data_IF_496316719370
#
_entry.id   IF_496316719370
#
_cell.length_a   1.000
_cell.length_b   1.000
_cell.length_c   1.000
_cell.angle_alpha   90.00
_cell.angle_beta   90.00
_cell.angle_gamma   90.00
#
_symmetry.space_group_name_H-M   'P 1'
#
loop_
_entity.id
_entity.type
_entity.pdbx_description
1 polymer ?
#
# COMPACT_ATOMS: atom_id res chain seq x y z
N UNK A 1 -14.86 35.73 -77.11
CA UNK A 1 -13.79 36.79 -76.28
C UNK A 1 -14.11 36.19 -75.26
N UNK A 2 -12.55 36.03 -74.69
CA UNK A 2 -11.82 35.62 -73.06
C UNK A 2 -12.07 34.11 -72.72
N UNK A 3 -11.50 33.11 -73.15
CA UNK A 3 -9.93 32.80 -72.77
C UNK A 3 -10.13 31.56 -71.40
N UNK A 4 -10.52 30.45 -71.86
CA UNK A 4 -9.43 29.09 -70.86
C UNK A 4 -9.77 29.34 -69.62
N UNK A 5 -9.54 27.77 -68.68
CA UNK A 5 -8.96 26.38 -69.38
C UNK A 5 -9.22 25.58 -68.32
N UNK A 6 -9.91 24.42 -68.75
CA UNK A 6 -9.71 22.97 -68.98
C UNK A 6 -9.78 22.25 -67.92
N UNK A 7 -10.48 20.86 -68.44
CA UNK A 7 -9.51 19.34 -68.90
C UNK A 7 -10.27 18.85 -67.52
N UNK A 8 -10.39 17.27 -67.40
CA UNK A 8 -11.12 16.09 -68.34
C UNK A 8 -11.85 14.92 -67.21
N UNK A 9 -13.31 15.32 -67.57
CA UNK A 9 -13.35 13.49 -68.42
C UNK A 9 -13.43 12.05 -67.91
N UNK A 10 -14.18 11.66 -67.31
CA UNK A 10 -14.35 10.17 -67.29
C UNK A 10 -14.59 9.32 -68.21
N UNK A 11 -14.06 8.27 -68.09
CA UNK A 11 -14.64 7.47 -68.44
C UNK A 11 -14.26 5.85 -67.97
N UNK A 12 -15.05 4.63 -67.53
CA UNK A 12 -14.82 3.36 -67.15
C UNK A 12 -15.31 2.93 -68.40
N UNK A 13 -15.05 1.45 -68.39
CA UNK A 13 -15.14 -0.10 -68.97
C UNK A 13 -14.02 -0.30 -70.42
N UNK A 14 -13.92 -1.16 -70.55
CA UNK A 14 -14.12 -2.68 -70.64
C UNK A 14 -13.38 -3.85 -71.16
N UNK A 15 -13.21 -5.26 -70.67
CA UNK A 15 -12.90 -6.79 -71.18
C UNK A 15 -11.27 -6.95 -71.16
N UNK A 16 -10.89 -7.50 -70.75
CA UNK A 16 -11.33 -9.15 -70.11
C UNK A 16 -10.83 -10.34 -71.02
N UNK A 17 -9.53 -10.97 -70.52
CA UNK A 17 -9.87 -12.58 -70.77
C UNK A 17 -8.60 -13.29 -69.98
N UNK A 18 -9.14 -14.47 -69.99
CA UNK A 18 -8.50 -15.40 -68.83
C UNK A 18 -7.14 -16.30 -69.38
N UNK A 19 -6.24 -16.61 -68.60
CA UNK A 19 -6.04 -18.07 -67.84
C UNK A 19 -4.82 -17.99 -67.44
N UNK A 20 -5.04 -18.21 -66.32
CA UNK A 20 -4.01 -19.72 -65.68
C UNK A 20 -4.36 -20.40 -64.09
N UNK A 21 -4.47 -21.56 -64.02
CA UNK A 21 -4.98 -22.23 -63.10
C UNK A 21 -3.94 -23.07 -63.10
N UNK A 22 -3.69 -23.77 -61.96
CA UNK A 22 -2.78 -24.55 -61.10
C UNK A 22 -1.37 -23.86 -60.88
N UNK A 23 -0.47 -24.23 -59.63
CA UNK A 23 -1.20 -25.50 -58.65
C UNK A 23 -0.48 -25.01 -57.22
N UNK A 24 -1.18 -25.46 -56.25
CA UNK A 24 -0.60 -25.12 -54.94
C UNK A 24 0.77 -25.55 -54.07
N UNK A 25 0.91 -24.69 -53.38
CA UNK A 25 1.76 -24.76 -52.13
C UNK A 25 0.81 -24.48 -50.87
N UNK A 26 0.78 -24.85 -49.96
CA UNK A 26 0.35 -24.54 -48.53
C UNK A 26 0.89 -24.06 -47.93
N UNK A 27 0.47 -22.53 -47.80
CA UNK A 27 0.76 -21.52 -46.74
C UNK A 27 -0.24 -21.51 -45.45
N UNK A 28 0.11 -21.72 -44.81
CA UNK A 28 -0.53 -22.17 -43.22
C UNK A 28 0.08 -20.60 -42.52
N UNK A 29 -0.80 -19.74 -43.03
CA UNK A 29 -0.90 -18.49 -42.20
C UNK A 29 -0.66 -18.93 -40.71
N UNK A 30 0.23 -19.41 -40.18
CA UNK A 30 0.49 -18.99 -38.86
C UNK A 30 -0.18 -17.63 -38.02
N UNK A 31 -1.04 -17.33 -37.58
CA UNK A 31 -1.94 -16.08 -36.96
C UNK A 31 -1.14 -16.03 -35.71
N UNK A 32 0.14 -15.97 -35.85
CA UNK A 32 1.17 -15.60 -34.63
C UNK A 32 0.21 -14.54 -33.94
N UNK A 33 -0.96 -14.32 -33.33
CA UNK A 33 -1.14 -13.25 -32.30
C UNK A 33 -0.12 -13.08 -31.55
N UNK A 34 0.09 -11.75 -31.98
CA UNK A 34 1.19 -11.23 -30.86
C UNK A 34 1.00 -11.07 -29.71
N UNK A 35 1.16 -12.17 -28.70
CA UNK A 35 1.19 -12.03 -27.41
C UNK A 35 2.29 -10.79 -26.85
N UNK A 36 1.38 -9.55 -26.72
CA UNK A 36 1.84 -8.98 -26.18
C UNK A 36 2.96 -9.15 -24.49
N UNK A 37 4.06 -8.75 -24.77
CA UNK A 37 5.41 -9.63 -23.61
C UNK A 37 4.62 -8.46 -23.06
N UNK A 38 4.19 -9.27 -21.92
CA UNK A 38 3.71 -8.01 -20.54
C UNK A 38 4.77 -8.43 -19.96
N UNK A 39 5.57 -7.15 -19.89
CA UNK A 39 6.92 -7.05 -19.34
C UNK A 39 6.28 -6.49 -17.88
N UNK A 40 6.37 -7.62 -16.95
CA UNK A 40 6.32 -7.34 -15.59
C UNK A 40 6.50 -6.07 -15.19
N UNK A 41 5.59 -5.57 -15.35
CA UNK A 41 5.34 -3.71 -14.58
C UNK A 41 5.26 -4.37 -13.13
N UNK A 42 5.89 -3.28 -12.38
CA UNK A 42 6.26 -3.40 -10.62
C UNK A 42 4.80 -3.22 -10.45
N UNK A 43 4.36 -4.04 -10.11
CA UNK A 43 2.73 -4.46 -9.59
C UNK A 43 3.11 -4.10 -7.96
N UNK A 44 1.80 -2.90 -7.52
CA UNK A 44 1.28 -2.56 -5.91
C UNK A 44 0.40 -2.83 -5.90
N UNK A 45 0.17 -3.06 -4.29
CA UNK A 45 -1.16 -2.73 -3.82
C UNK A 45 -1.31 -1.37 -3.15
N UNK A 46 -1.99 -0.67 -3.51
CA UNK A 46 -2.37 0.94 -3.31
C UNK A 46 -3.19 0.96 -2.16
N UNK A 47 -3.17 1.39 -1.24
CA UNK A 47 -4.21 1.60 0.09
C UNK A 47 -4.53 2.95 0.39
N UNK A 48 -5.26 3.77 0.36
CA UNK A 48 -5.88 5.14 0.81
C UNK A 48 -6.92 4.54 2.29
N UNK A 49 -6.13 4.66 3.12
CA UNK A 49 -6.53 5.19 4.57
C UNK A 49 -7.55 6.41 4.75
N UNK A 50 -8.45 6.78 4.79
CA UNK A 50 -9.82 7.82 5.08
C UNK A 50 -9.89 7.18 6.36
N UNK A 51 -9.27 8.48 7.48
CA UNK A 51 -9.71 8.19 8.78
C UNK A 51 -10.74 8.94 9.51
N UNK A 52 -11.87 9.17 9.80
CA UNK A 52 -12.36 9.84 10.90
C UNK A 52 -11.75 10.54 11.71
N UNK A 53 -11.58 11.50 12.07
CA UNK A 53 -10.86 12.08 13.50
C UNK A 53 -11.62 13.11 14.03
N UNK A 54 -12.97 13.10 14.48
CA UNK A 54 -13.71 13.40 14.55
C UNK A 54 -13.74 12.90 16.28
N UNK A 55 -14.28 13.73 17.46
CA UNK A 55 -14.22 13.53 19.01
C UNK A 55 -14.35 11.98 19.05
N UNK A 56 -15.50 11.05 18.61
CA UNK A 56 -15.62 9.62 18.60
C UNK A 56 -14.61 9.01 18.50
N UNK A 57 -13.63 9.31 17.89
CA UNK A 57 -13.00 8.23 17.18
C UNK A 57 -11.44 7.78 17.65
N UNK A 58 -11.40 8.42 19.03
CA UNK A 58 -9.72 8.31 19.56
C UNK A 58 -9.67 5.88 19.12
N UNK A 59 -10.89 5.49 19.81
CA UNK A 59 -10.62 4.14 19.50
C UNK A 59 -10.25 3.57 18.19
N UNK A 60 -10.69 4.27 17.20
CA UNK A 60 -10.33 3.60 15.79
C UNK A 60 -9.02 4.20 15.68
N UNK A 61 -8.20 5.00 15.84
CA UNK A 61 -7.04 6.00 16.06
C UNK A 61 -6.44 5.01 16.14
N UNK A 62 -6.65 4.36 17.82
CA UNK A 62 -5.84 3.41 18.63
C UNK A 62 -5.87 2.53 18.33
N UNK A 63 -6.76 1.68 17.50
CA UNK A 63 -6.65 0.24 16.52
C UNK A 63 -5.60 0.49 15.31
N UNK A 64 -6.35 1.50 14.85
CA UNK A 64 -5.04 1.66 13.38
C UNK A 64 -3.41 1.78 14.01
N UNK A 65 -3.21 2.64 14.82
CA UNK A 65 -1.90 2.24 15.80
C UNK A 65 -1.12 1.32 16.15
N UNK A 66 -2.36 0.29 16.64
CA UNK A 66 -2.01 -1.22 17.84
C UNK A 66 -1.67 -2.31 16.17
N UNK A 67 -2.48 -1.42 15.23
CA UNK A 67 -2.69 -3.08 14.23
C UNK A 67 -1.66 -2.65 12.37
N UNK A 68 -1.82 -1.60 12.51
CA UNK A 68 -0.70 -1.15 11.29
C UNK A 68 0.27 -2.53 11.10
N UNK A 69 1.42 -3.17 11.80
CA UNK A 69 2.29 -3.63 11.65
C UNK A 69 1.70 -5.18 11.58
N UNK A 70 0.64 -5.36 12.02
CA UNK A 70 -0.06 -6.71 11.66
C UNK A 70 -0.60 -6.83 10.14
N UNK A 71 -1.02 -5.70 10.01
CA UNK A 71 -1.63 -5.80 8.35
C UNK A 71 -0.54 -5.68 7.44
N UNK A 72 0.29 -4.60 7.82
CA UNK A 72 1.91 -4.75 6.72
C UNK A 72 2.35 -6.15 6.68
N UNK A 73 2.07 -6.68 7.41
CA UNK A 73 2.88 -8.62 7.80
C UNK A 73 2.26 -9.18 7.13
N UNK A 74 0.49 -9.50 7.29
CA UNK A 74 -0.24 -10.35 6.00
C UNK A 74 -0.34 -10.03 4.70
N UNK A 75 -0.29 -8.34 4.70
CA UNK A 75 0.18 -8.07 2.91
C UNK A 75 1.75 -8.01 2.57
N UNK A 76 3.06 -8.59 3.31
CA UNK A 76 3.78 -9.10 3.02
C UNK A 76 4.05 -10.52 2.28
N UNK A 77 2.74 -11.33 2.56
CA UNK A 77 2.80 -12.73 2.27
C UNK A 77 2.31 -12.12 0.52
N UNK A 78 1.62 -11.59 0.06
CA UNK A 78 0.88 -11.60 -0.75
C UNK A 78 1.43 -12.01 -1.96
N UNK A 79 1.00 -12.60 -2.76
CA UNK A 79 2.22 -12.63 -4.17
C UNK A 79 1.03 -12.24 -5.45
N UNK A 80 1.07 -11.83 -6.90
CA UNK A 80 0.96 -12.48 -7.59
C UNK A 80 1.59 -12.78 -8.79
N UNK A 81 1.35 -13.91 -9.16
CA UNK A 81 1.72 -15.11 -9.96
C UNK A 81 2.92 -15.00 -9.71
N UNK A 82 4.15 -14.97 -9.76
CA UNK A 82 5.32 -15.41 -8.92
C UNK A 82 5.75 -14.15 -8.81
N UNK A 83 5.60 -12.99 -8.49
CA UNK A 83 6.18 -11.64 -7.80
C UNK A 83 5.24 -11.37 -6.69
N UNK A 84 6.21 -10.69 -5.99
CA UNK A 84 5.82 -9.79 -4.76
C UNK A 84 5.48 -8.31 -4.78
N UNK A 85 3.85 -7.81 -4.68
CA UNK A 85 3.52 -6.74 -4.92
C UNK A 85 4.37 -5.68 -3.88
N UNK A 86 4.90 -4.47 -4.36
CA UNK A 86 4.79 -3.52 -3.31
C UNK A 86 4.03 -2.77 -2.79
N UNK A 87 4.12 -2.26 -1.35
CA UNK A 87 2.79 -1.58 -0.80
C UNK A 87 2.88 -0.04 -1.05
N UNK A 88 1.97 0.50 -1.22
CA UNK A 88 2.18 2.13 -0.54
C UNK A 88 0.74 2.68 -0.17
N UNK A 89 1.43 3.45 0.76
CA UNK A 89 -0.38 3.56 1.31
C UNK A 89 -0.28 5.30 1.86
N UNK A 90 -1.09 5.77 1.84
CA UNK A 90 -1.64 7.49 1.95
C UNK A 90 -2.73 7.44 3.00
N UNK A 91 -2.59 8.18 3.49
CA UNK A 91 -3.10 8.91 4.80
C UNK A 91 -3.91 9.90 4.82
N UNK A 92 -5.45 9.89 4.75
CA UNK A 92 -6.29 11.16 5.46
C UNK A 92 -6.64 11.23 6.22
N UNK A 93 -6.99 12.19 7.06
CA UNK A 93 -7.98 12.22 8.12
C UNK A 93 -9.46 13.52 7.00
N UNK A 94 -10.26 13.38 8.32
CA UNK A 94 -11.24 13.79 8.00
C UNK A 94 -12.63 13.66 9.25
N UNK A 95 -13.58 15.03 9.15
CA UNK A 95 -14.64 15.20 10.37
C UNK A 95 -14.03 15.88 11.49
N UNK A 96 -12.89 16.58 11.74
CA UNK A 96 -12.20 17.46 12.62
C UNK A 96 -12.18 19.09 12.25
N UNK A 97 -12.95 19.15 13.60
CA UNK A 97 -13.22 21.05 13.18
C UNK A 97 -11.84 21.77 13.44
N UNK A 98 -11.05 21.18 13.88
CA UNK A 98 -9.58 21.79 13.36
C UNK A 98 -8.85 22.18 11.95
N UNK A 99 -9.88 21.42 11.29
CA UNK A 99 -9.25 21.73 10.05
C UNK A 99 -9.92 22.75 8.54
N UNK A 100 -8.81 23.10 7.83
CA UNK A 100 -9.97 23.93 7.08
C UNK A 100 -11.49 23.84 6.13
N UNK A 101 -12.88 24.36 6.78
CA UNK A 101 -14.27 24.09 6.53
C UNK A 101 -13.98 24.36 4.81
N UNK A 102 -13.40 25.22 4.69
CA UNK A 102 -13.58 25.49 2.94
C UNK A 102 -13.34 24.28 1.88
N UNK A 103 -12.37 23.66 2.71
CA UNK A 103 -11.67 21.80 2.20
C UNK A 103 -12.36 21.16 2.11
N UNK A 104 -13.81 20.89 3.14
CA UNK A 104 -14.61 20.34 3.70
C UNK A 104 -14.08 19.31 5.06
N UNK A 105 -13.24 20.09 6.02
CA UNK A 105 -12.33 19.11 7.18
C UNK A 105 -12.09 18.36 6.84
N UNK A 106 -11.38 18.21 5.82
CA UNK A 106 -9.87 17.37 4.68
C UNK A 106 -8.51 17.53 4.89
N UNK A 107 -7.63 16.36 5.38
CA UNK A 107 -6.48 16.83 4.74
C UNK A 107 -5.66 15.34 4.30
N UNK A 108 -5.24 15.63 3.37
CA UNK A 108 -4.20 14.91 3.28
C UNK A 108 -2.59 14.59 3.54
N UNK A 109 -2.99 13.76 5.00
CA UNK A 109 -1.53 13.59 6.21
C UNK A 109 -0.72 13.21 5.36
N UNK A 110 -0.52 12.25 4.11
CA UNK A 110 0.31 11.41 3.39
C UNK A 110 -0.29 11.20 2.09
N UNK A 111 0.75 11.17 1.34
CA UNK A 111 0.73 10.82 -0.01
C UNK A 111 0.74 9.51 -0.24
N UNK A 112 0.63 8.66 -0.94
CA UNK A 112 1.37 7.23 -1.46
C UNK A 112 2.70 7.24 -1.30
N UNK A 113 3.19 6.37 -0.06
CA UNK A 113 4.41 6.30 0.49
C UNK A 113 4.42 4.58 0.72
N UNK A 114 5.89 4.47 0.49
CA UNK A 114 6.58 2.73 0.67
C UNK A 114 7.43 2.83 1.95
N UNK A 115 7.36 3.77 2.76
CA UNK A 115 8.02 4.23 4.01
C UNK A 115 7.24 3.82 5.20
N UNK A 116 7.37 2.85 5.42
CA UNK A 116 6.67 2.29 6.71
C UNK A 116 6.60 3.45 7.85
N UNK A 117 7.96 3.64 8.28
CA UNK A 117 7.99 4.48 9.46
C UNK A 117 7.46 5.58 9.47
N UNK A 118 7.69 6.43 8.04
CA UNK A 118 7.06 7.68 8.09
C UNK A 118 5.46 7.46 8.25
N UNK A 119 5.07 6.64 7.29
CA UNK A 119 3.27 5.89 7.84
C UNK A 119 3.05 6.13 8.76
N UNK A 120 3.84 4.91 9.70
CA UNK A 120 2.93 5.17 11.27
C UNK A 120 3.61 6.25 12.09
N UNK A 121 4.23 6.97 11.49
CA UNK A 121 4.66 8.94 12.34
C UNK A 121 3.34 9.30 11.81
N UNK A 122 3.06 9.68 10.65
CA UNK A 122 2.14 10.53 10.83
C UNK A 122 0.65 9.73 11.05
N UNK A 123 0.39 8.47 11.06
CA UNK A 123 -0.42 7.38 11.56
C UNK A 123 -0.31 7.79 12.91
N UNK A 124 0.85 7.67 13.89
CA UNK A 124 0.31 8.22 15.21
C UNK A 124 0.68 9.79 16.03
N UNK A 125 0.42 10.55 14.61
CA UNK A 125 0.61 11.76 15.11
C UNK A 125 -0.97 12.55 14.92
N UNK A 126 -2.00 11.77 14.14
CA UNK A 126 -3.44 11.89 14.32
C UNK A 126 -4.03 12.19 15.96
N UNK A 127 -4.48 12.87 15.42
CA UNK A 127 -5.83 13.53 17.24
C UNK A 127 -7.05 13.84 16.68
N UNK A 128 -7.92 13.52 17.57
CA UNK A 128 -9.10 13.69 17.50
C UNK A 128 -9.50 15.38 18.05
N UNK A 129 -10.78 15.95 17.13
CA UNK A 129 -11.26 16.96 17.44
C UNK A 129 -12.46 17.26 16.84
N UNK A 130 -13.74 17.70 17.30
CA UNK A 130 -14.85 17.80 16.48
C UNK A 130 -15.40 17.16 15.83
N UNK A 131 -16.49 18.01 14.74
CA UNK A 131 -16.87 17.28 13.21
C UNK A 131 -18.05 17.23 12.55
N UNK A 132 -18.02 17.52 11.36
CA UNK A 132 -18.68 17.07 10.28
C UNK A 132 -18.31 16.28 9.01
N UNK A 133 -18.60 15.14 8.89
CA UNK A 133 -18.04 13.97 8.47
C UNK A 133 -18.33 13.75 6.71
N UNK A 134 -18.09 14.18 5.55
CA UNK A 134 -17.67 14.53 4.37
C UNK A 134 -17.63 13.64 4.03
N UNK A 135 -18.57 12.08 3.89
CA UNK A 135 -17.32 11.06 3.50
C UNK A 135 -17.64 11.14 1.94
N UNK A 136 -18.17 11.94 0.77
CA UNK A 136 -18.57 11.91 -0.23
C UNK A 136 -17.08 12.53 -0.76
N UNK A 137 -16.77 13.61 -0.07
CA UNK A 137 -15.63 15.05 -0.45
C UNK A 137 -14.42 14.12 0.24
N UNK A 138 -14.12 13.24 0.84
CA UNK A 138 -13.00 12.48 1.09
C UNK A 138 -12.50 11.56 -0.02
N UNK A 139 -13.50 10.96 -0.15
CA UNK A 139 -13.46 9.94 -1.13
C UNK A 139 -12.89 10.77 -2.51
N UNK A 140 -14.11 11.71 -2.90
CA UNK A 140 -13.50 12.10 -3.93
C UNK A 140 -11.94 13.00 -4.20
N UNK A 141 -11.71 13.97 -3.05
CA UNK A 141 -10.14 14.67 -3.21
C UNK A 141 -9.59 13.56 -2.85
N UNK A 142 -9.74 12.47 -2.03
CA UNK A 142 -8.39 11.04 -2.74
C UNK A 142 -8.30 10.79 -3.72
N UNK A 143 -9.42 10.75 -4.58
CA UNK A 143 -9.52 10.10 -6.38
C UNK A 143 -8.57 11.56 -6.96
N UNK A 144 -8.34 12.40 -6.47
CA UNK A 144 -8.04 13.70 -7.35
C UNK A 144 -6.84 13.92 -7.16
N UNK A 145 -6.59 13.69 -5.75
CA UNK A 145 -4.79 14.42 -5.38
C UNK A 145 -3.79 13.06 -5.43
N UNK A 146 -4.35 11.75 -5.13
CA UNK A 146 -3.33 10.69 -4.61
C UNK A 146 -3.23 10.65 -6.76
N UNK A 147 -1.77 10.02 -6.89
CA UNK A 147 -0.85 9.40 -7.88
C UNK A 147 -1.30 7.80 -7.89
N UNK A 148 -2.90 7.59 -7.85
CA UNK A 148 -3.16 5.70 -8.10
C UNK A 148 -2.32 5.35 -9.50
N UNK A 149 -2.11 5.75 -10.60
CA UNK A 149 -1.20 5.40 -11.78
C UNK A 149 -2.68 4.70 -12.30
N UNK A 150 -1.96 3.86 -13.65
CA UNK A 150 -2.98 3.31 -14.68
C UNK A 150 -1.88 1.79 -15.08
N UNK A 151 -1.83 1.86 -13.74
CA UNK A 151 -1.59 -0.41 -14.44
C UNK A 151 -2.61 -0.66 -13.46
N UNK A 152 -3.08 -1.58 -14.39
CA UNK A 152 -4.03 -2.71 -14.36
C UNK A 152 -4.45 -3.31 -13.35
N UNK A 153 -3.03 -3.92 -13.47
CA UNK A 153 -2.22 -5.05 -12.05
C UNK A 153 -2.40 -4.96 -10.61
N UNK A 154 -2.25 -3.35 -11.00
CA UNK A 154 -2.60 -2.55 -8.96
C UNK A 154 -3.61 -2.89 -8.58
N UNK A 155 -3.44 -3.73 -7.57
CA UNK A 155 -4.68 -3.38 -6.48
C UNK A 155 -4.96 -2.51 -5.74
N UNK A 156 -6.04 -1.06 -5.88
CA UNK A 156 -6.25 0.02 -5.80
C UNK A 156 -7.65 -0.02 -4.92
N UNK A 157 -7.27 0.27 -3.68
CA UNK A 157 -7.90 0.45 -2.58
C UNK A 157 -8.17 1.51 -1.21
N UNK A 158 -9.35 2.19 -1.57
CA UNK A 158 -9.79 2.91 -0.18
C UNK A 158 -10.72 2.43 0.94
N UNK A 159 -9.64 2.84 1.91
CA UNK A 159 -10.96 2.23 3.57
C UNK A 159 -11.14 3.26 3.81
N UNK A 160 -12.47 3.82 4.01
CA UNK A 160 -13.26 4.56 5.01
C UNK A 160 -13.60 4.00 5.97
N UNK A 161 -13.39 4.88 7.38
CA UNK A 161 -13.50 4.58 8.67
C UNK A 161 -14.06 5.95 9.37
N UNK A 162 -15.41 6.05 10.31
CA UNK A 162 -16.33 6.92 10.69
C UNK A 162 -17.47 6.52 11.30
N UNK A 163 -18.00 6.98 11.84
CA UNK A 163 -19.29 6.68 12.72
C UNK A 163 -20.76 7.52 12.49
N UNK A 164 -20.77 8.56 11.98
CA UNK A 164 -22.08 9.43 11.01
C UNK A 164 -22.42 8.72 9.67
N UNK A 165 -23.76 9.42 9.09
CA UNK A 165 -24.00 8.91 8.25
C UNK A 165 -23.42 9.72 6.78
N UNK A 166 -23.24 8.58 6.03
CA UNK A 166 -22.03 8.17 4.27
C UNK A 166 -22.56 9.53 3.96
N UNK A 167 -23.48 9.79 4.02
CA UNK A 167 -24.38 10.96 3.43
C UNK A 167 -24.47 12.41 3.05
N UNK A 168 -23.27 12.81 4.46
CA UNK A 168 -23.46 14.36 5.12
C UNK A 168 -22.54 15.06 3.54
N UNK A 169 -22.32 16.49 3.88
CA UNK A 169 -21.94 16.99 3.10
C UNK A 169 -22.24 17.21 1.67
N UNK A 170 -21.79 18.04 0.83
CA UNK A 170 -22.47 18.36 -0.52
C UNK A 170 -21.68 17.33 -1.48
N UNK A 171 -20.74 16.84 -1.40
CA UNK A 171 -20.21 15.89 -2.26
C UNK A 171 -21.01 14.48 -2.32
N UNK A 172 -21.67 13.93 -3.37
CA UNK A 172 -23.06 12.88 -3.28
C UNK A 172 -21.56 11.97 -3.62
N UNK A 173 -21.64 10.69 -1.96
CA UNK A 173 -21.17 9.58 -2.26
C UNK A 173 -21.35 8.94 -2.97
N UNK A 174 -22.20 8.71 -3.86
CA UNK A 174 -22.98 8.08 -5.07
C UNK A 174 -22.26 8.59 -6.25
N UNK A 175 -21.82 9.40 -6.10
CA UNK A 175 -20.95 10.25 -7.88
C UNK A 175 -19.48 9.85 -7.23
N UNK A 176 -18.78 10.25 -5.80
CA UNK A 176 -17.42 9.64 -5.82
C UNK A 176 -17.65 8.21 -5.74
N UNK A 177 -18.27 7.34 -5.56
CA UNK A 177 -18.09 5.57 -5.64
C UNK A 177 -17.98 5.33 -7.31
N UNK A 178 -19.02 6.03 -7.86
CA UNK A 178 -18.83 6.32 -9.36
C UNK A 178 -17.62 6.49 -10.32
N UNK A 179 -17.07 7.57 -10.06
CA UNK A 179 -15.51 7.96 -9.98
C UNK A 179 -14.27 7.51 -9.62
N UNK A 180 -14.52 6.60 -8.51
CA UNK A 180 -13.89 5.39 -7.88
C UNK A 180 -14.05 4.27 -8.44
N UNK A 181 -15.05 3.80 -9.01
CA UNK A 181 -15.44 2.56 -10.16
C UNK A 181 -15.09 2.58 -11.67
N UNK A 182 -15.05 3.73 -12.03
CA UNK A 182 -14.13 4.14 -13.11
C UNK A 182 -12.97 3.84 -13.64
N UNK A 183 -12.24 4.34 -12.27
CA UNK A 183 -10.53 4.69 -12.68
C UNK A 183 -10.17 2.68 -11.71
N UNK A 184 -11.42 2.07 -11.12
CA UNK A 184 -10.64 0.82 -10.77
C UNK A 184 -10.28 1.07 -10.04
N UNK A 185 -10.68 1.55 -8.89
CA UNK A 185 -10.36 1.83 -7.35
C UNK A 185 -11.77 1.24 -6.30
N UNK A 186 -11.24 0.00 -5.98
CA UNK A 186 -12.39 -0.18 -4.63
C UNK A 186 -12.57 0.22 -3.77
N UNK A 187 -13.67 1.04 -2.99
CA UNK A 187 -14.28 1.38 -1.85
C UNK A 187 -14.63 0.50 -0.72
N UNK A 188 -13.73 0.31 0.30
CA UNK A 188 -14.44 -0.34 1.59
C UNK A 188 -14.53 0.00 2.42
N UNK A 189 -15.54 -0.18 3.08
CA UNK A 189 -16.53 1.04 3.90
C UNK A 189 -16.32 0.23 5.34
N UNK A 190 -16.04 1.24 6.64
CA UNK A 190 -15.48 0.46 7.80
C UNK A 190 -16.68 1.45 8.95
N UNK A 191 -17.37 0.71 9.80
CA UNK A 191 -18.52 1.59 10.27
C UNK A 191 -18.45 1.84 11.75
N UNK A 192 -17.73 2.78 12.47
CA UNK A 192 -17.81 2.51 13.90
C UNK A 192 -18.57 2.71 14.37
N UNK A 193 -19.43 1.00 14.92
CA UNK A 193 -20.76 1.12 15.51
C UNK A 193 -21.29 0.04 15.06
N UNK A 194 -23.25 0.25 15.01
CA UNK A 194 -23.86 -1.07 15.14
C UNK A 194 -23.86 -1.63 13.99
N UNK A 195 -23.45 -2.88 13.07
CA UNK A 195 -23.50 -3.31 11.69
C UNK A 195 -24.87 -2.88 10.75
N UNK A 196 -26.03 -2.81 11.94
CA UNK A 196 -27.31 -2.68 10.82
C UNK A 196 -27.14 -0.88 10.87
N UNK A 197 -26.98 -0.18 11.65
CA UNK A 197 -26.49 1.64 11.79
C UNK A 197 -25.87 2.00 10.23
N UNK A 198 -24.49 1.11 10.13
CA UNK A 198 -24.19 1.64 9.23
C UNK A 198 -24.32 1.20 7.76
N UNK A 199 -25.44 -0.08 7.56
CA UNK A 199 -26.53 0.09 6.32
C UNK A 199 -27.32 1.01 6.42
N UNK A 200 -28.06 1.34 7.33
CA UNK A 200 -29.51 2.43 7.80
C UNK A 200 -29.22 3.79 7.26
N UNK A 201 -27.58 3.90 7.29
CA UNK A 201 -26.84 5.45 6.80
C UNK A 201 -25.82 5.27 5.84
N UNK A 202 -26.39 4.53 4.93
CA UNK A 202 -25.42 3.61 3.56
C UNK A 202 -24.13 3.83 3.67
N UNK A 203 -23.48 2.98 4.49
CA UNK A 203 -22.04 2.69 4.36
C UNK A 203 -22.18 1.50 3.62
N UNK A 204 -23.14 0.87 3.77
CA UNK A 204 -22.88 -0.74 2.71
C UNK A 204 -23.33 0.17 1.66
N UNK A 205 -24.00 0.86 1.32
CA UNK A 205 -24.85 0.90 -0.22
C UNK A 205 -23.26 1.99 -0.75
N UNK A 206 -22.44 2.48 -0.02
CA UNK A 206 -20.98 3.26 -0.55
C UNK A 206 -20.39 1.97 -1.00
N UNK A 207 -19.69 0.45 -0.10
CA UNK A 207 -19.28 0.30 -0.88
C UNK A 207 -19.41 -0.97 -1.61
N UNK A 208 -20.75 -1.07 -1.90
CA UNK A 208 -21.42 -1.92 -2.68
C UNK A 208 -21.75 -1.59 -4.04
N UNK A 209 -21.21 -0.41 -4.32
CA UNK A 209 -21.45 0.70 -5.71
C UNK A 209 -19.82 0.42 -6.24
N UNK A 210 -19.26 -0.08 -5.34
CA UNK A 210 -17.17 -0.23 -6.00
C UNK A 210 -17.11 -1.72 -5.97
N UNK A 211 -18.28 -2.88 -5.54
CA UNK A 211 -17.82 -3.84 -4.96
C UNK A 211 -16.64 -4.33 -4.27
N UNK A 212 -16.67 -3.00 -3.19
CA UNK A 212 -15.88 -3.45 -2.08
C UNK A 212 -17.16 -4.33 -1.05
N UNK A 213 -16.31 -4.09 0.30
CA UNK A 213 -16.84 -4.46 1.62
C UNK A 213 -17.17 -4.22 2.21
N UNK A 214 -18.42 -4.06 2.76
CA UNK A 214 -18.82 -2.87 4.34
C UNK A 214 -18.74 -3.92 5.38
N UNK A 215 -17.80 -3.18 6.07
CA UNK A 215 -18.05 -3.81 7.43
C UNK A 215 -18.36 -3.06 8.53
N UNK A 216 -18.65 -3.35 10.03
CA UNK A 216 -18.91 -2.77 11.04
C UNK A 216 -18.08 -3.11 12.31
N UNK A 217 -17.50 -2.49 12.93
CA UNK A 217 -16.20 -2.50 14.38
C UNK A 217 -16.91 -2.08 15.54
N UNK A 218 -16.38 -2.64 16.65
CA UNK A 218 -16.15 -2.19 17.64
C UNK A 218 -15.19 -1.11 17.90
N UNK A 219 -15.00 -0.13 17.65
CA UNK A 219 -13.63 0.70 17.50
C UNK A 219 -13.03 1.12 19.15
N UNK A 220 -13.75 0.70 20.19
CA UNK A 220 -13.28 0.96 21.69
C UNK A 220 -12.96 -0.84 21.91
N UNK A 221 -13.05 -1.74 21.33
CA UNK A 221 -12.75 -2.78 21.88
C UNK A 221 -10.94 -2.80 21.78
N UNK A 222 -10.66 -3.15 22.67
CA UNK A 222 -9.14 -3.56 23.21
C UNK A 222 -8.60 -4.41 22.20
N UNK A 223 -7.55 -4.59 21.68
CA UNK A 223 -6.93 -5.21 20.68
C UNK A 223 -6.95 -6.62 21.73
N UNK A 224 -7.04 -7.85 21.68
CA UNK A 224 -6.66 -8.90 22.39
C UNK A 224 -5.06 -9.73 22.17
N UNK A 225 -4.35 -9.56 22.91
CA UNK A 225 -2.68 -9.95 22.43
C UNK A 225 -2.95 -11.22 23.20
N UNK A 226 -2.11 -12.49 22.40
CA UNK A 226 -2.05 -14.02 22.84
C UNK A 226 -0.52 -13.56 22.76
N UNK A 227 -0.31 -13.90 24.55
CA UNK A 227 1.43 -13.72 24.49
C UNK A 227 2.10 -15.55 23.80
N UNK A 228 3.04 -14.97 23.33
CA UNK A 228 3.25 -16.10 22.36
C UNK A 228 4.94 -16.41 22.86
N UNK A 229 5.40 -17.69 23.12
CA UNK A 229 6.65 -18.34 23.84
C UNK A 229 7.99 -17.84 23.21
N UNK A 230 7.53 -17.20 22.29
CA UNK A 230 8.41 -16.68 20.65
C UNK A 230 8.45 -15.42 20.31
N UNK A 231 7.83 -14.52 21.14
CA UNK A 231 7.98 -13.16 21.55
C UNK A 231 9.50 -12.41 21.65
N UNK A 232 9.88 -12.45 23.15
CA UNK A 232 10.83 -12.74 23.54
C UNK A 232 12.59 -12.54 22.47
N UNK A 233 12.44 -13.75 22.14
CA UNK A 233 13.21 -14.15 21.12
C UNK A 233 13.65 -13.37 19.92
N UNK A 234 11.88 -12.82 19.72
CA UNK A 234 11.99 -11.55 18.21
C UNK A 234 12.55 -10.17 18.73
N UNK A 235 12.05 -10.30 19.88
CA UNK A 235 12.54 -8.51 20.43
C UNK A 235 14.11 -8.40 20.68
N UNK A 236 14.51 -9.85 20.52
CA UNK A 236 16.13 -9.94 21.10
C UNK A 236 16.62 -9.58 19.56
N UNK A 237 16.20 -10.51 18.63
CA UNK A 237 16.32 -10.50 17.43
C UNK A 237 16.23 -8.78 16.72
N UNK A 238 15.47 -8.05 16.68
CA UNK A 238 15.14 -6.29 16.90
C UNK A 238 16.23 -6.17 16.98
N UNK A 239 16.53 -6.06 18.22
CA UNK A 239 17.77 -5.40 18.89
C UNK A 239 19.17 -5.54 17.74
N UNK A 240 19.39 -6.21 17.57
CA UNK A 240 20.29 -6.97 16.45
C UNK A 240 20.14 -6.37 15.03
N UNK A 241 18.87 -6.53 14.52
CA UNK A 241 19.13 -5.77 13.68
C UNK A 241 18.77 -4.38 13.33
N UNK A 242 18.73 -3.43 14.24
CA UNK A 242 18.80 -2.12 14.43
C UNK A 242 20.45 -2.08 13.99
N UNK A 243 21.27 -2.98 14.72
CA UNK A 243 22.64 -2.78 14.53
C UNK A 243 23.02 -2.88 13.09
N UNK A 244 22.49 -3.55 12.18
CA UNK A 244 22.63 -3.40 11.07
C UNK A 244 22.50 -2.48 9.73
N UNK A 245 21.27 -1.76 10.65
CA UNK A 245 21.26 -0.13 9.19
C UNK A 245 22.81 0.55 9.77
N UNK A 246 23.13 0.95 8.10
CA UNK A 246 24.01 1.72 8.23
C UNK A 246 23.35 3.61 7.19
N UNK A 247 23.36 3.82 8.11
CA UNK A 247 22.62 6.13 7.65
C UNK A 247 23.44 6.60 6.85
N UNK A 248 23.08 6.87 5.62
CA UNK A 248 23.93 8.03 4.90
C UNK A 248 23.16 8.36 3.62
N UNK A 249 23.38 9.77 3.41
CA UNK A 249 23.29 10.97 2.95
C UNK A 249 22.90 11.97 4.19
N UNK A 250 22.03 13.06 3.80
CA UNK A 250 21.35 14.29 4.50
C UNK A 250 20.61 13.97 5.61
N UNK A 251 20.20 12.87 5.21
CA UNK A 251 18.09 12.42 5.90
C UNK A 251 18.56 11.11 6.40
N UNK A 252 19.42 10.63 6.43
CA UNK A 252 20.41 9.06 6.93
C UNK A 252 19.85 9.36 8.44
N UNK A 253 21.10 10.07 9.21
CA UNK A 253 20.64 10.40 10.84
C UNK A 253 18.66 10.30 10.90
N UNK A 254 18.03 11.32 10.61
CA UNK A 254 17.10 11.43 10.98
C UNK A 254 15.94 10.72 10.68
N UNK A 255 16.24 9.80 9.81
CA UNK A 255 15.19 8.76 9.56
C UNK A 255 15.29 7.30 10.48
N UNK A 256 17.13 6.92 10.57
CA UNK A 256 17.53 6.74 11.57
C UNK A 256 16.39 6.20 12.48
N UNK A 257 17.03 7.27 13.59
CA UNK A 257 16.40 8.17 14.51
C UNK A 257 15.02 8.13 14.34
N UNK A 258 14.33 8.42 13.30
CA UNK A 258 12.71 7.94 12.86
C UNK A 258 12.35 6.57 12.96
N UNK A 259 13.34 5.31 12.95
CA UNK A 259 12.70 4.08 12.44
C UNK A 259 12.94 3.76 14.75
N UNK A 260 13.75 4.00 14.93
CA UNK A 260 14.40 3.79 16.68
C UNK A 260 12.59 4.64 17.15
N UNK A 261 12.52 5.72 16.77
CA UNK A 261 11.04 6.42 17.32
C UNK A 261 9.86 5.30 17.29
N UNK A 262 9.93 4.85 16.04
CA UNK A 262 8.90 3.67 15.68
C UNK A 262 9.12 2.44 16.25
N UNK A 263 10.15 1.79 16.80
CA UNK A 263 10.46 0.74 17.75
C UNK A 263 9.39 0.88 19.11
N UNK A 264 10.06 2.18 19.57
CA UNK A 264 9.80 3.03 20.84
C UNK A 264 7.96 2.42 21.06
N UNK A 265 7.84 3.51 20.07
CA UNK A 265 6.13 3.83 19.81
C UNK A 265 5.10 2.74 20.03
N UNK A 266 5.62 1.44 19.05
CA UNK A 266 5.57 0.09 19.36
C UNK A 266 5.32 -0.91 20.07
N UNK A 267 6.47 -0.56 21.05
CA UNK A 267 6.55 -1.33 22.53
C UNK A 267 5.83 -0.33 23.27
N UNK A 268 5.71 0.65 23.11
CA UNK A 268 4.75 1.60 24.02
C UNK A 268 3.22 1.24 24.13
N UNK A 269 3.05 0.70 22.73
CA UNK A 269 1.44 0.49 22.37
C UNK A 269 0.98 -1.00 23.00
N UNK A 270 2.16 -2.27 22.66
CA UNK A 270 2.14 -3.49 23.64
C UNK A 270 3.62 -4.34 22.92
N UNK A 271 3.75 -5.73 24.16
CA UNK A 271 5.15 -6.20 23.87
C UNK A 271 3.94 -6.96 21.48
N UNK A 272 2.88 -7.45 22.31
CA UNK A 272 2.71 -8.00 20.78
C UNK A 272 2.82 -7.07 19.99
N UNK A 273 2.54 -5.58 19.46
CA UNK A 273 2.86 -4.66 18.67
C UNK A 273 4.09 -4.37 18.38
N UNK A 274 5.16 -4.80 19.28
CA UNK A 274 6.46 -4.42 18.79
C UNK A 274 7.18 -5.73 18.26
N UNK A 275 6.52 -6.97 18.29
CA UNK A 275 7.08 -8.04 17.59
C UNK A 275 6.37 -8.10 16.17
N UNK A 276 5.12 -7.50 16.17
CA UNK A 276 4.42 -7.23 14.72
C UNK A 276 5.33 -6.52 14.34
N UNK A 277 5.98 -5.02 14.58
CA UNK A 277 6.64 -4.55 13.74
C UNK A 277 8.02 -5.03 13.47
N UNK A 278 8.69 -5.96 14.50
CA UNK A 278 9.74 -6.53 14.23
C UNK A 278 10.08 -7.20 13.10
N UNK A 279 8.73 -8.84 13.32
CA UNK A 279 8.24 -9.13 11.68
C UNK A 279 8.13 -8.43 10.80
N UNK A 280 7.33 -6.93 10.53
CA UNK A 280 7.73 -6.20 9.13
C UNK A 280 8.86 -6.28 8.67
N UNK A 281 9.92 -5.29 9.47
CA UNK A 281 11.32 -4.94 9.04
C UNK A 281 11.57 -6.04 8.44
N UNK A 282 11.47 -7.56 8.94
CA UNK A 282 11.96 -8.46 8.20
C UNK A 282 11.51 -8.60 6.86
N UNK A 283 9.90 -8.19 6.82
CA UNK A 283 9.70 -8.92 5.09
C UNK A 283 10.31 -7.86 3.97
N UNK A 284 10.03 -8.24 2.56
CA UNK A 284 10.63 -7.37 1.34
C UNK A 284 9.75 -5.98 1.19
N UNK A 285 8.92 -5.60 2.61
CA UNK A 285 8.27 -4.32 2.04
C UNK A 285 8.44 -3.07 2.85
N UNK A 286 9.69 -3.96 3.79
CA UNK A 286 10.77 -2.85 4.71
C UNK A 286 11.85 -2.66 3.97
N UNK A 287 11.80 -1.00 2.93
CA UNK A 287 12.50 -0.69 2.29
C UNK A 287 13.18 0.68 2.60
N UNK A 288 14.32 0.72 2.97
CA UNK A 288 15.01 2.14 3.60
C UNK A 288 16.01 2.83 2.55
N UNK A 289 16.00 2.29 1.15
CA UNK A 289 17.02 2.99 0.21
C UNK A 289 17.50 4.34 -0.04
N UNK A 290 16.41 5.01 0.62
CA UNK A 290 16.85 6.63 0.41
C UNK A 290 17.91 6.74 1.97
N UNK A 291 17.67 5.79 2.88
CA UNK A 291 18.73 6.66 3.94
C UNK A 291 19.84 5.46 4.81
N UNK A 292 19.37 4.21 4.55
CA UNK A 292 20.23 2.70 4.90
C UNK A 292 21.07 2.17 3.76
N UNK A 293 22.52 2.36 3.66
CA UNK A 293 23.59 2.19 2.69
C UNK A 293 23.56 0.93 1.87
N UNK A 294 22.91 -0.19 2.98
CA UNK A 294 22.88 -1.73 2.57
C UNK A 294 21.53 -1.85 1.70
N UNK A 295 20.41 -1.51 1.69
CA UNK A 295 19.08 -0.93 1.34
C UNK A 295 19.52 -0.76 -0.42
N UNK A 296 20.19 0.57 0.27
CA UNK A 296 20.64 1.57 -1.14
C UNK A 296 21.37 0.46 -2.36
N UNK A 297 22.51 -0.27 -1.82
CA UNK A 297 23.36 -1.04 -2.46
C UNK A 297 22.67 -2.38 -3.00
N UNK A 298 21.89 -2.81 -2.31
CA UNK A 298 21.14 -3.60 -2.78
C UNK A 298 20.09 -4.09 -3.63
N UNK A 299 19.77 -2.91 -3.44
CA UNK A 299 18.07 -1.95 -4.67
C UNK A 299 19.14 -1.64 -6.09
N UNK A 300 20.62 -1.07 -6.33
CA UNK A 300 21.18 -0.53 -6.99
C UNK A 300 20.55 0.89 -7.23
N UNK A 301 19.98 1.33 -6.00
CA UNK A 301 20.07 2.64 -6.37
C UNK A 301 21.20 4.20 -5.84
N UNK A 302 21.96 3.80 -5.34
CA UNK A 302 23.47 3.90 -5.03
C UNK A 302 24.93 3.07 -6.04
N UNK A 303 25.90 4.08 -6.34
CA UNK A 303 27.17 3.60 -6.41
C UNK A 303 27.71 4.24 -5.45
N UNK A 304 28.86 2.89 -4.34
CA UNK A 304 29.83 3.61 -3.68
C UNK A 304 30.21 4.27 -4.33
N UNK A 305 31.05 4.01 -5.23
CA UNK A 305 32.44 4.98 -6.01
C UNK A 305 32.05 6.43 -6.05
N UNK A 306 30.57 6.79 -6.24
CA UNK A 306 30.20 8.26 -6.28
C UNK A 306 29.61 8.78 -5.10
N UNK A 307 29.79 8.21 -3.91
CA UNK A 307 29.22 8.51 -2.65
C UNK A 307 30.54 9.55 -1.80
N UNK A 308 30.09 10.79 -1.58
CA UNK A 308 30.94 11.57 -0.89
C UNK A 308 31.22 11.14 0.17
N UNK A 309 32.47 11.56 0.38
CA UNK A 309 32.73 11.37 2.37
C UNK A 309 31.62 12.51 3.42
N UNK A 310 31.76 13.10 3.29
CA UNK A 310 30.14 13.91 3.83
C UNK A 310 29.38 13.10 4.25
N UNK A 311 28.23 11.88 3.54
CA UNK A 311 27.37 11.47 2.90
C UNK A 311 27.06 10.43 3.76
N UNK A 312 29.09 10.17 4.02
CA UNK A 312 29.02 8.32 4.75
C UNK A 312 28.71 8.57 6.39
N UNK A 313 28.52 7.81 7.17
CA UNK A 313 28.46 7.72 8.49
C UNK A 313 30.12 7.57 9.24
N UNK A 314 30.00 7.52 10.46
CA UNK A 314 31.75 8.56 10.95
C UNK A 314 32.49 6.94 10.56
N UNK A 315 32.17 6.01 10.64
CA UNK A 315 32.61 4.94 10.85
C UNK A 315 33.07 4.43 9.47
N UNK A 316 32.42 4.86 8.10
CA UNK A 316 32.82 4.68 7.29
C UNK A 316 33.69 6.04 6.68
N UNK A 317 33.44 7.36 7.08
CA UNK A 317 34.61 8.37 6.63
C UNK A 317 36.17 8.08 6.60
N UNK A 318 36.46 8.25 5.22
CA UNK A 318 38.19 8.04 5.10
C UNK A 318 38.29 6.67 4.28
N UNK A 319 37.27 5.52 4.26
CA UNK A 319 37.56 4.77 3.51
C UNK A 319 37.34 4.71 2.45
N UNK A 320 38.38 3.50 1.65
CA UNK A 320 38.37 3.05 0.26
C UNK A 320 36.92 2.82 0.01
N UNK A 321 36.52 2.99 -1.29
CA UNK A 321 35.20 2.45 -1.85
C UNK A 321 35.32 0.67 -1.81
N UNK A 322 36.30 -0.26 -2.09
CA UNK A 322 36.40 -1.12 -1.54
C UNK A 322 35.96 -1.95 0.30
N UNK A 323 36.36 -0.55 1.26
CA UNK A 323 36.72 -1.17 2.05
C UNK A 323 34.80 -0.83 2.42
N UNK A 324 34.03 0.34 1.86
CA UNK A 324 32.71 0.52 1.92
C UNK A 324 31.89 -0.54 1.86
N UNK A 325 32.12 -1.18 0.37
CA UNK A 325 31.18 -2.56 0.29
C UNK A 325 31.83 -3.67 0.85
N UNK A 326 33.27 -4.11 1.16
CA UNK A 326 33.20 -5.20 2.80
C UNK A 326 32.34 -5.15 3.75
N UNK A 327 31.95 -3.95 4.20
CA UNK A 327 31.49 -3.26 5.38
C UNK A 327 30.08 -3.34 4.85
N UNK A 328 29.14 -2.95 4.02
CA UNK A 328 28.19 -2.93 3.60
C UNK A 328 27.54 -4.72 3.11
N UNK A 329 28.42 -5.29 2.26
CA UNK A 329 28.39 -6.70 2.59
C UNK A 329 28.51 -7.45 3.78
N UNK A 330 29.07 -7.17 4.53
CA UNK A 330 28.97 -7.86 6.06
C UNK A 330 28.21 -7.29 6.72
N UNK A 331 27.26 -6.29 6.68
CA UNK A 331 26.08 -5.70 7.68
C UNK A 331 24.93 -6.57 6.74
N UNK A 332 24.96 -6.86 5.13
CA UNK A 332 24.05 -7.40 4.53
C UNK A 332 23.58 -8.51 4.92
N UNK A 333 24.89 -9.76 4.77
CA UNK A 333 24.64 -10.76 5.37
C UNK A 333 24.51 -11.24 6.73
N UNK A 334 24.65 -10.26 7.92
CA UNK A 334 24.35 -10.03 8.75
C UNK A 334 22.95 -9.94 8.98
N UNK A 335 22.32 -8.89 8.22
CA UNK A 335 21.03 -8.58 8.08
C UNK A 335 20.02 -10.11 7.42
N UNK A 336 20.28 -10.39 6.70
CA UNK A 336 19.85 -11.78 6.03
C UNK A 336 19.28 -12.94 6.64
N UNK A 337 20.84 -13.25 7.59
CA UNK A 337 20.48 -14.12 8.79
C UNK A 337 19.35 -13.68 9.78
N UNK A 338 19.29 -12.77 10.32
CA UNK A 338 18.59 -12.28 11.48
C UNK A 338 17.20 -12.18 10.88
N UNK A 339 16.91 -11.83 9.63
CA UNK A 339 15.70 -11.58 9.17
C UNK A 339 15.29 -13.09 9.27
N UNK A 340 15.85 -13.50 8.68
CA UNK A 340 15.40 -15.32 8.08
C UNK A 340 14.80 -15.71 9.96
N UNK A 341 15.90 -15.58 10.87
CA UNK A 341 15.40 -16.45 12.25
C UNK A 341 14.27 -15.68 12.58
N UNK A 342 13.99 -14.16 12.23
CA UNK A 342 12.70 -13.59 12.83
C UNK A 342 11.66 -14.51 12.06
N UNK A 343 11.44 -14.84 10.89
CA UNK A 343 10.53 -15.43 10.13
C UNK A 343 10.81 -16.55 10.59
N UNK A 344 11.00 -17.48 10.27
CA UNK A 344 11.49 -18.90 11.15
C UNK A 344 10.47 -18.77 12.61
N UNK A 345 11.03 -17.50 13.35
CA UNK A 345 10.01 -17.47 15.09
C UNK A 345 8.29 -17.41 14.60
N UNK A 346 8.51 -16.41 13.96
CA UNK A 346 6.98 -15.95 13.40
C UNK A 346 5.82 -16.91 12.72
N UNK A 347 7.01 -17.74 11.98
CA UNK A 347 5.68 -19.19 11.81
C UNK A 347 5.30 -19.85 12.63
N UNK A 348 6.03 -19.84 14.00
CA UNK A 348 5.73 -20.67 15.03
C UNK A 348 4.96 -19.91 15.94
N UNK A 349 5.08 -18.64 15.88
CA UNK A 349 4.45 -17.04 16.59
C UNK A 349 2.70 -17.60 15.84
N UNK A 350 3.12 -17.45 14.41
CA UNK A 350 1.39 -17.36 14.22
C UNK A 350 0.78 -18.81 13.84
N UNK A 351 1.37 -19.89 14.21
CA UNK A 351 0.96 -21.34 14.69
C UNK A 351 0.18 -21.40 16.01
N UNK A 352 1.15 -20.92 16.65
CA UNK A 352 0.88 -20.80 18.15
C UNK A 352 -0.31 -20.21 18.59
N UNK A 353 -0.56 -18.53 18.12
CA UNK A 353 -1.63 -17.69 17.99
C UNK A 353 -2.99 -18.27 17.59
N UNK A 354 -3.06 -18.84 16.33
CA UNK A 354 -4.23 -19.33 15.55
C UNK A 354 -4.34 -20.66 16.52
N UNK A 355 -4.05 -21.46 17.06
CA UNK A 355 -4.17 -22.70 17.87
C UNK A 355 -4.94 -22.19 19.00
N UNK A 356 -4.49 -20.74 19.51
CA UNK A 356 -4.78 -20.40 21.06
C UNK A 356 -6.38 -19.43 20.83
N UNK A 357 -6.34 -19.27 19.38
CA UNK A 357 -7.90 -18.13 19.51
C UNK A 357 -8.70 -18.81 19.04
N UNK A 358 -10.03 -18.51 20.02
CA UNK A 358 -10.81 -19.58 19.86
C UNK A 358 -12.32 -18.88 19.22
N UNK A 359 -12.05 -17.46 19.13
CA UNK A 359 -13.25 -16.77 18.60
C UNK A 359 -12.48 -15.50 17.88
N UNK A 360 -12.44 -15.03 16.29
CA UNK A 360 -12.06 -14.10 15.51
C UNK A 360 -12.49 -12.85 15.50
N UNK A 361 -12.37 -11.84 16.54
CA UNK A 361 -13.22 -10.01 16.95
C UNK A 361 -13.45 -9.89 15.65
N UNK A 362 -14.25 -8.53 15.34
CA UNK A 362 -14.81 -8.22 14.78
C UNK A 362 -13.34 -6.63 14.87
N UNK A 363 -12.40 -6.75 14.59
CA UNK A 363 -11.85 -5.89 15.16
C UNK A 363 -10.94 -5.16 13.34
N UNK A 364 -10.43 -4.25 13.14
CA UNK A 364 -9.94 -3.30 12.27
C UNK A 364 -9.23 -4.14 11.17
N UNK A 365 -8.28 -4.27 11.76
CA UNK A 365 -7.22 -5.73 10.66
C UNK A 365 -8.11 -6.33 10.27
N UNK A 366 -8.70 -7.47 10.81
CA UNK A 366 -9.94 -8.54 10.54
C UNK A 366 -10.44 -7.78 9.12
N UNK A 367 -11.23 -6.50 9.20
CA UNK A 367 -11.81 -5.92 8.40
C UNK A 367 -11.03 -5.73 7.20
N UNK A 368 -10.03 -5.32 7.50
CA UNK A 368 -8.93 -4.41 6.08
C UNK A 368 -8.29 -6.25 5.32
N UNK A 369 -8.03 -6.89 5.89
CA UNK A 369 -7.44 -8.22 5.87
C UNK A 369 -8.48 -9.11 4.87
N UNK A 370 -9.83 -9.26 4.99
CA UNK A 370 -10.31 -9.79 4.53
C UNK A 370 -10.86 -9.12 3.78
N UNK A 371 -11.04 -7.93 3.36
CA UNK A 371 -11.82 -7.16 2.36
C UNK A 371 -10.49 -7.10 1.06
N UNK A 372 -8.91 -6.88 1.97
CA UNK A 372 -8.26 -7.14 1.09
C UNK A 372 -7.89 -7.97 0.12
N UNK A 373 -7.60 -9.74 0.61
CA UNK A 373 -7.46 -10.91 0.57
C UNK A 373 -9.02 -11.21 -0.58
N UNK A 374 -10.34 -10.78 -0.32
CA UNK A 374 -11.12 -10.70 -1.14
C UNK A 374 -11.20 -10.14 -2.36
N UNK A 375 -10.52 -8.75 -2.71
CA UNK A 375 -10.42 -7.82 -3.62
C UNK A 375 -9.23 -8.49 -4.62
N UNK A 376 -7.88 -8.59 -4.11
CA UNK A 376 -7.22 -9.18 -4.47
C UNK A 376 -6.96 -10.59 -5.35
N UNK A 377 -7.97 -11.73 -4.53
CA UNK A 377 -8.40 -13.02 -5.48
C UNK A 377 -8.93 -12.51 -6.88
N UNK A 378 -9.47 -11.30 -6.93
CA UNK A 378 -10.45 -11.22 -8.58
C UNK A 378 -8.87 -10.43 -9.29
N UNK A 379 -8.22 -10.27 -8.88
CA UNK A 379 -6.48 -9.72 -9.39
C UNK A 379 -5.63 -10.69 -9.28
N UNK A 380 -6.44 -12.12 -9.27
CA UNK A 380 -4.86 -13.01 -9.75
C UNK A 380 -3.69 -12.84 -7.90
N UNK A 381 -4.19 -12.66 -7.33
CA UNK A 381 -3.40 -12.37 -5.78
C UNK A 381 -3.68 -14.08 -4.76
N UNK A 382 -2.56 -14.35 -4.25
CA UNK A 382 -2.32 -15.48 -3.35
C UNK A 382 -1.58 -15.21 -2.35
N UNK A 383 -1.86 -16.13 -1.22
CA UNK A 383 -0.77 -15.74 -0.13
C UNK A 383 -0.41 -17.24 0.49
#
# INVERSE_FOLDING_TARGET
MKFLSKISLLTVLLIGYSSCNLNAKNHEVSTTVAKLEHHPNKQFIKVALLLDTSNSMDGLIDQAKAQLWEIVNELSYARCDNERPNLQIALYEYGNDGLNPEKGYIRQVLSFSEDLDEIAKELFSLTTNGGSEYCGQVIQTSLNQLKWGKNPDDLKLVFIAGNEPFTQGRVSYRLATSNANEKDITVNTIFCGNYREGINTSWKDGADRTNGDYMAIDHNLATVHIVSPYDDAILILNTKLNKTYVSYGNQGRAKKELQQEQDTNAEGYSSANAVSRTVSKSSHLYKNSTWDLVDAVEMEEVVVEDLKDDALPEELKGKSAKEIKAYVEQKKVERQSIKKEIQELNEKRRKFIADKQKENKNGLENAMINAIKSQAKKKNYNW
#
